data_IF_082055806457
#
_entry.id   IF_082055806457
#
_cell.length_a   1.000
_cell.length_b   1.000
_cell.length_c   1.000
_cell.angle_alpha   90.00
_cell.angle_beta   90.00
_cell.angle_gamma   90.00
#
_symmetry.space_group_name_H-M   'P 1'
#
loop_
_entity.id
_entity.type
_entity.pdbx_description
1 polymer ?
#
# COMPACT_ATOMS: atom_id res chain seq x y z
N UNK A 1 19.89 -25.63 -17.55
CA UNK A 1 19.82 -25.92 -15.99
C UNK A 1 20.84 -27.02 -15.28
N UNK A 2 21.30 -26.92 -13.66
CA UNK A 2 21.53 -28.19 -13.25
C UNK A 2 20.74 -28.54 -12.82
N UNK A 3 20.75 -30.39 -12.89
CA UNK A 3 20.08 -31.42 -12.27
C UNK A 3 19.08 -30.94 -10.72
N UNK A 4 18.33 -30.94 -10.41
CA UNK A 4 17.77 -30.81 -9.07
C UNK A 4 17.52 -29.23 -9.00
N UNK A 5 18.29 -28.34 -9.65
CA UNK A 5 17.60 -26.69 -9.57
C UNK A 5 16.85 -25.79 -10.11
N UNK A 6 15.79 -27.01 -10.78
CA UNK A 6 14.86 -26.38 -11.30
C UNK A 6 13.36 -25.38 -10.71
N UNK A 7 13.30 -26.21 -9.52
CA UNK A 7 12.62 -25.37 -8.52
C UNK A 7 13.23 -23.80 -8.18
N UNK A 8 14.53 -23.73 -7.93
CA UNK A 8 15.21 -22.77 -7.62
C UNK A 8 14.93 -21.54 -8.91
N UNK A 9 15.12 -22.51 -10.14
CA UNK A 9 14.94 -21.29 -11.37
C UNK A 9 13.55 -20.79 -11.32
N UNK A 10 12.46 -21.28 -11.00
CA UNK A 10 11.11 -21.06 -10.95
C UNK A 10 10.95 -20.18 -9.95
N UNK A 11 11.60 -20.20 -9.01
CA UNK A 11 11.51 -19.09 -8.03
C UNK A 11 11.88 -17.90 -8.59
N UNK A 12 12.75 -17.37 -9.43
CA UNK A 12 13.65 -16.56 -9.94
C UNK A 12 12.44 -15.89 -10.78
N UNK A 13 11.29 -16.29 -11.77
CA UNK A 13 10.75 -16.09 -12.40
C UNK A 13 9.63 -15.85 -11.10
N UNK A 14 9.54 -16.59 -10.76
CA UNK A 14 8.07 -16.42 -9.39
C UNK A 14 7.70 -14.71 -8.15
N UNK A 15 8.91 -14.76 -8.52
CA UNK A 15 9.31 -12.91 -7.35
C UNK A 15 9.27 -12.04 -9.04
N UNK A 16 9.48 -12.02 -9.85
CA UNK A 16 8.77 -11.48 -10.82
C UNK A 16 7.17 -10.75 -11.07
N UNK A 17 6.75 -12.51 -10.88
CA UNK A 17 5.41 -12.40 -11.02
C UNK A 17 4.69 -12.15 -9.95
N UNK A 18 4.84 -12.38 -8.63
CA UNK A 18 4.30 -11.58 -7.29
C UNK A 18 4.51 -9.73 -7.61
N UNK A 19 5.47 -9.70 -7.92
CA UNK A 19 5.78 -7.83 -8.47
C UNK A 19 4.18 -7.72 -9.24
N UNK A 20 4.30 -8.61 -10.52
CA UNK A 20 3.21 -8.29 -11.41
C UNK A 20 1.40 -8.54 -10.87
N UNK A 21 1.51 -9.25 -9.98
CA UNK A 21 -0.08 -9.31 -9.32
C UNK A 21 -0.36 -8.51 -8.33
N UNK A 22 0.61 -7.80 -7.95
CA UNK A 22 0.44 -6.46 -7.14
C UNK A 22 0.28 -5.25 -8.07
N UNK A 23 1.16 -5.56 -8.91
CA UNK A 23 0.40 -4.27 -10.26
C UNK A 23 -0.84 -4.37 -10.51
N UNK A 24 -1.25 -5.83 -11.22
CA UNK A 24 -2.47 -5.76 -11.06
C UNK A 24 -3.83 -5.61 -10.41
N UNK A 25 -3.22 -5.46 -9.39
CA UNK A 25 -4.61 -5.37 -8.13
C UNK A 25 -4.24 -3.41 -7.87
N UNK A 26 -3.22 -3.08 -8.11
CA UNK A 26 -2.99 -1.61 -8.41
C UNK A 26 -4.06 -1.48 -9.20
N UNK A 27 -4.09 -2.09 -10.57
CA UNK A 27 -5.37 -1.62 -12.18
C UNK A 27 -6.35 -1.65 -11.39
N UNK A 28 -6.64 -2.54 -10.95
CA UNK A 28 -8.09 -2.65 -10.55
C UNK A 28 -8.63 -2.06 -8.99
N UNK A 29 -7.52 -1.50 -8.42
CA UNK A 29 -7.90 -0.30 -7.50
C UNK A 29 -8.53 0.87 -8.36
N UNK A 30 -7.31 1.40 -8.92
CA UNK A 30 -7.64 2.53 -9.64
C UNK A 30 -8.57 2.60 -10.80
N UNK A 31 -9.27 1.86 -11.29
CA UNK A 31 -9.99 1.43 -12.52
C UNK A 31 -11.48 1.68 -11.52
N UNK A 32 -11.79 1.02 -10.62
CA UNK A 32 -12.69 1.29 -9.51
C UNK A 32 -12.80 2.46 -8.99
N UNK A 33 -11.71 2.94 -8.56
CA UNK A 33 -11.78 4.37 -7.80
C UNK A 33 -12.07 5.57 -9.00
N UNK A 34 -11.92 5.41 -10.30
CA UNK A 34 -12.15 6.12 -11.30
C UNK A 34 -13.41 6.26 -11.22
N UNK A 35 -13.82 4.98 -11.91
CA UNK A 35 -15.43 4.85 -11.98
C UNK A 35 -16.72 5.15 -10.59
N UNK A 36 -16.58 4.93 -9.74
CA UNK A 36 -16.69 5.20 -8.59
C UNK A 36 -16.75 6.56 -8.07
N UNK A 37 -15.44 7.52 -8.59
CA UNK A 37 -15.50 8.73 -8.64
C UNK A 37 -16.34 9.51 -9.63
N UNK A 38 -16.67 9.70 -10.48
CA UNK A 38 -17.17 9.30 -11.91
C UNK A 38 -18.69 9.30 -11.61
N UNK A 39 -18.85 8.10 -10.86
CA UNK A 39 -20.52 7.86 -10.76
C UNK A 39 -21.29 8.92 -9.39
N UNK A 40 -20.18 8.85 -8.02
CA UNK A 40 -20.47 9.71 -7.42
C UNK A 40 -20.55 11.20 -7.50
N UNK A 41 -19.65 11.53 -8.46
CA UNK A 41 -20.09 13.08 -9.23
C UNK A 41 -21.56 13.42 -9.90
N UNK A 42 -22.17 12.30 -10.56
CA UNK A 42 -23.23 12.81 -10.88
C UNK A 42 -24.54 12.07 -10.37
N UNK A 43 -24.39 10.71 -9.79
CA UNK A 43 -25.92 10.23 -8.96
C UNK A 43 -26.09 11.46 -7.83
N UNK A 44 -27.78 11.90 -8.22
CA UNK A 44 -27.98 12.27 -7.39
C UNK A 44 -29.20 11.45 -6.14
N UNK A 45 -28.76 11.30 -5.10
CA UNK A 45 -29.90 11.01 -3.76
C UNK A 45 -29.75 11.76 -2.49
N UNK A 46 -30.72 11.59 -2.10
CA UNK A 46 -31.07 12.33 -0.57
C UNK A 46 -30.36 13.59 -0.64
N UNK A 47 -30.32 14.55 0.58
CA UNK A 47 -29.66 15.75 1.30
C UNK A 47 -28.07 15.36 2.11
N UNK A 48 -27.31 16.56 1.52
CA UNK A 48 -26.46 16.44 2.87
C UNK A 48 -27.48 16.55 4.29
N UNK A 49 -26.62 15.87 5.62
CA UNK A 49 -26.96 16.08 6.86
C UNK A 49 -26.75 17.81 7.31
N UNK A 50 -26.27 18.42 6.78
CA UNK A 50 -25.67 19.71 6.77
C UNK A 50 -26.13 20.63 6.47
N UNK A 51 -27.22 20.08 5.84
CA UNK A 51 -28.18 21.56 4.52
C UNK A 51 -28.14 21.00 3.28
N UNK A 52 -28.49 21.61 2.24
CA UNK A 52 -29.05 21.25 1.18
C UNK A 52 -27.66 21.66 0.37
N UNK A 53 -27.11 21.13 -0.50
CA UNK A 53 -25.56 21.84 -1.45
C UNK A 53 -26.41 21.95 -2.67
N UNK A 54 -26.64 21.60 -3.33
CA UNK A 54 -27.70 21.51 -4.61
C UNK A 54 -28.77 22.07 -5.09
N UNK A 55 -29.45 23.64 -4.37
CA UNK A 55 -30.68 23.07 -3.83
C UNK A 55 -31.67 23.18 -5.27
N UNK A 56 -30.97 23.72 -6.66
CA UNK A 56 -31.48 23.79 -7.89
C UNK A 56 -31.65 22.66 -8.35
N UNK A 57 -31.59 21.35 -7.54
CA UNK A 57 -31.46 19.74 -8.43
C UNK A 57 -32.58 19.08 -7.08
N UNK A 58 -32.71 18.00 -8.08
CA UNK A 58 -33.78 17.18 -6.86
C UNK A 58 -33.48 16.45 -5.85
N UNK A 59 -32.04 16.62 -5.78
CA UNK A 59 -30.99 15.76 -4.86
C UNK A 59 -29.87 16.75 -5.16
N UNK A 60 -28.84 15.82 -3.49
CA UNK A 60 -27.79 16.66 -3.83
C UNK A 60 -26.95 15.20 -4.77
N UNK A 61 -25.45 15.42 -4.84
CA UNK A 61 -24.78 14.59 -5.65
C UNK A 61 -24.05 13.45 -4.01
N UNK A 62 -24.09 12.14 -4.14
CA UNK A 62 -23.80 11.25 -3.30
C UNK A 62 -22.37 11.76 -2.81
N UNK A 63 -21.67 12.33 -3.32
CA UNK A 63 -20.90 12.75 -2.86
C UNK A 63 -20.50 13.79 -1.35
N UNK A 64 -21.62 14.28 -1.04
CA UNK A 64 -21.68 14.93 -0.08
C UNK A 64 -21.63 14.46 1.52
N UNK A 65 -22.06 12.33 1.13
CA UNK A 65 -22.12 12.08 1.93
C UNK A 65 -20.78 11.31 2.54
N UNK A 66 -20.11 11.63 4.03
CA UNK A 66 -18.97 11.44 4.44
C UNK A 66 -18.80 9.98 4.39
N UNK A 67 -19.52 9.43 4.18
CA UNK A 67 -18.86 7.77 4.20
C UNK A 67 -18.89 7.22 2.57
N UNK A 68 -19.59 7.81 1.41
CA UNK A 68 -18.96 7.45 0.15
C UNK A 68 -17.58 8.41 0.03
N UNK A 69 -17.79 9.47 0.23
CA UNK A 69 -15.96 10.32 0.27
C UNK A 69 -14.84 9.11 0.90
N UNK A 70 -15.51 8.67 2.49
CA UNK A 70 -14.53 7.56 3.14
C UNK A 70 -14.39 6.72 2.16
N UNK A 71 -15.16 5.68 1.53
CA UNK A 71 -14.82 4.78 0.35
C UNK A 71 -14.20 5.61 -0.66
N UNK A 72 -14.38 6.31 -1.34
CA UNK A 72 -13.23 7.00 -2.22
C UNK A 72 -12.19 7.29 -1.76
N UNK A 73 -12.15 7.48 -0.79
CA UNK A 73 -10.66 8.57 -0.32
C UNK A 73 -9.65 7.10 -0.02
N UNK A 74 -10.23 6.34 0.86
CA UNK A 74 -9.60 5.04 1.15
C UNK A 74 -8.82 4.43 -0.48
N UNK A 75 -10.10 4.12 -1.27
CA UNK A 75 -9.46 3.70 -2.46
C UNK A 75 -8.45 4.66 -3.29
N UNK A 76 -8.95 5.93 -3.29
CA UNK A 76 -7.57 6.46 -3.89
C UNK A 76 -6.09 6.39 -3.15
N UNK A 77 -6.19 6.56 -1.91
CA UNK A 77 -5.04 6.15 -0.82
C UNK A 77 -3.97 5.00 -0.92
N UNK A 78 -4.72 3.73 -1.50
CA UNK A 78 -4.05 2.37 -1.39
C UNK A 78 -3.92 2.50 -2.91
N UNK A 79 -4.18 3.23 -4.08
CA UNK A 79 -4.23 3.65 -5.59
C UNK A 79 -3.07 4.40 -5.54
N UNK A 80 -2.96 5.21 -4.80
CA UNK A 80 -1.78 6.25 -4.60
C UNK A 80 -0.44 5.55 -4.25
N UNK A 81 -0.60 5.38 -2.76
CA UNK A 81 0.72 4.33 -2.34
C UNK A 81 0.84 2.99 -3.00
N UNK A 82 0.47 2.47 -3.55
CA UNK A 82 0.30 1.28 -3.94
C UNK A 82 1.53 1.43 -5.36
N UNK A 83 0.96 2.43 -6.12
CA UNK A 83 1.79 2.83 -7.41
C UNK A 83 3.24 3.42 -6.81
N UNK A 84 3.05 4.05 -5.63
CA UNK A 84 4.59 4.78 -5.38
C UNK A 84 5.26 3.60 -4.98
N UNK A 85 5.07 2.93 -3.99
CA UNK A 85 5.69 1.59 -3.67
C UNK A 85 5.83 0.60 -5.20
N UNK A 86 5.37 0.30 -5.63
CA UNK A 86 5.59 -0.59 -6.86
C UNK A 86 6.41 0.11 -7.76
N UNK A 87 6.16 1.15 -8.16
CA UNK A 87 7.39 1.94 -9.21
C UNK A 87 9.12 1.85 -8.47
N UNK A 88 8.88 2.21 -7.13
CA UNK A 88 10.01 2.20 -6.42
C UNK A 88 11.03 0.51 -6.50
N UNK A 89 9.54 -0.12 -5.92
CA UNK A 89 10.41 -1.74 -6.36
C UNK A 89 10.49 -1.57 -7.90
N UNK A 90 10.29 -1.34 -8.67
CA UNK A 90 10.55 -1.14 -10.53
C UNK A 90 12.15 -0.49 -10.57
N UNK A 91 12.26 0.37 -10.08
CA UNK A 91 13.73 1.17 -9.67
C UNK A 91 14.96 0.46 -9.25
N UNK A 92 14.24 -0.33 -8.18
CA UNK A 92 15.50 -1.57 -7.23
C UNK A 92 15.71 -2.63 -8.09
N UNK A 93 15.08 -3.07 -8.81
CA UNK A 93 15.02 -4.08 -9.93
C UNK A 93 15.58 -3.55 -11.30
N UNK A 94 15.47 -2.37 -11.20
CA UNK A 94 16.25 -1.60 -12.25
C UNK A 94 17.83 -1.35 -11.70
N UNK A 95 18.42 -1.23 -10.73
CA UNK A 95 19.47 -1.14 -9.92
C UNK A 95 20.07 -2.43 -9.88
N UNK A 96 19.27 -3.46 -9.35
CA UNK A 96 19.71 -4.30 -8.91
C UNK A 96 20.38 -5.14 -10.51
N UNK A 97 20.01 -5.08 -11.59
CA UNK A 97 19.97 -5.56 -13.00
C UNK A 97 21.21 -4.60 -13.43
N UNK A 98 21.49 -3.40 -13.44
CA UNK A 98 22.15 -2.46 -14.67
C UNK A 98 22.82 -1.57 -13.47
N UNK A 99 22.75 -1.25 -12.78
CA UNK A 99 24.06 -0.36 -12.06
C UNK A 99 25.10 -1.19 -12.06
N UNK A 100 26.13 0.26 -12.26
CA UNK A 100 27.74 -0.64 -12.67
C UNK A 100 28.26 -0.55 -11.33
N UNK A 101 27.68 0.16 -9.88
CA UNK A 101 28.38 -0.49 -8.69
C UNK A 101 27.48 -1.80 -8.14
N UNK A 102 28.42 -2.90 -7.78
CA UNK A 102 27.86 -4.56 -7.39
C UNK A 102 27.65 -3.99 -5.88
N UNK A 103 27.93 -3.23 -5.19
CA UNK A 103 27.26 -2.92 -3.95
C UNK A 103 25.95 -2.50 -3.92
N UNK A 104 25.72 -1.58 -4.80
CA UNK A 104 24.30 -0.71 -5.08
C UNK A 104 23.39 -2.03 -5.62
N UNK A 105 23.90 -3.14 -6.25
CA UNK A 105 23.16 -3.98 -6.93
C UNK A 105 22.42 -4.64 -5.74
N UNK A 106 23.84 -5.30 -5.10
CA UNK A 106 23.37 -6.04 -3.72
C UNK A 106 21.99 -5.60 -2.84
N UNK A 107 22.40 -4.40 -2.06
CA UNK A 107 21.85 -3.89 -1.52
C UNK A 107 20.14 -3.90 -2.18
N UNK A 108 20.16 -3.26 -3.69
CA UNK A 108 18.76 -3.60 -4.16
C UNK A 108 17.76 -4.48 -4.37
N UNK A 109 19.03 -5.91 -4.75
CA UNK A 109 18.44 -6.99 -4.49
C UNK A 109 17.87 -7.52 -3.39
N UNK A 110 18.62 -7.12 -2.25
CA UNK A 110 17.95 -6.79 -0.79
C UNK A 110 16.64 -6.17 -0.70
N UNK A 111 16.22 -4.78 -0.41
CA UNK A 111 15.18 -4.74 -0.74
C UNK A 111 14.13 -5.20 -1.53
N UNK A 112 14.56 -5.17 -2.70
CA UNK A 112 13.58 -6.14 -3.46
C UNK A 112 13.03 -7.55 -3.01
N UNK A 113 13.71 -8.24 -2.02
CA UNK A 113 13.73 -9.42 -1.65
C UNK A 113 12.65 -9.31 -0.38
N UNK A 114 12.49 -7.94 0.26
CA UNK A 114 12.26 -7.68 1.11
C UNK A 114 10.87 -7.22 1.03
N UNK A 115 10.43 -6.34 0.14
CA UNK A 115 9.76 -5.65 -0.69
C UNK A 115 8.33 -6.53 -0.71
N UNK A 116 8.72 -7.65 -2.02
CA UNK A 116 7.79 -8.38 -2.50
C UNK A 116 6.96 -9.24 -2.18
N UNK A 117 6.87 -9.72 -0.74
CA UNK A 117 5.97 -9.77 -0.27
C UNK A 117 4.92 -9.20 0.03
N UNK A 118 5.32 -7.62 0.50
CA UNK A 118 4.20 -6.85 1.02
C UNK A 118 3.89 -6.30 -0.53
N UNK A 119 4.47 -5.99 -1.48
CA UNK A 119 3.67 -5.73 -2.68
C UNK A 119 2.87 -6.48 -2.90
N UNK A 120 2.78 -7.68 -2.99
CA UNK A 120 1.71 -8.64 -3.59
C UNK A 120 0.87 -9.22 -2.17
N UNK A 121 0.73 -9.69 -1.38
CA UNK A 121 -0.28 -8.99 -0.31
C UNK A 121 -0.68 -8.17 -0.04
N UNK A 122 0.21 -6.70 0.59
CA UNK A 122 -0.51 -5.99 1.30
C UNK A 122 -1.33 -5.38 0.21
N UNK A 123 -0.70 -4.87 -1.26
CA UNK A 123 -1.52 -4.56 -2.06
C UNK A 123 -3.19 -5.19 -2.51
N UNK A 124 -2.82 -6.53 -2.57
CA UNK A 124 -3.96 -7.23 -3.29
C UNK A 124 -4.74 -7.17 -2.33
N UNK A 125 -4.85 -7.64 -0.95
CA UNK A 125 -6.02 -7.29 0.28
C UNK A 125 -6.53 -6.60 0.66
N UNK A 126 -5.81 -4.70 0.01
CA UNK A 126 -6.49 -4.06 0.11
C UNK A 126 -7.09 -3.27 -1.03
N UNK A 127 -6.87 -4.08 -2.42
CA UNK A 127 -7.44 -3.60 -3.36
C UNK A 127 -9.07 -4.96 -3.51
N UNK A 128 -8.37 -5.49 -3.26
CA UNK A 128 -10.21 -6.34 -2.76
C UNK A 128 -11.10 -5.50 -1.54
N UNK A 129 -10.08 -4.86 -1.05
CA UNK A 129 -11.39 -3.94 0.11
C UNK A 129 -11.53 -3.16 -0.51
N UNK A 130 -10.66 -2.50 -1.49
CA UNK A 130 -11.06 -0.93 -2.23
C UNK A 130 -12.09 -0.78 -3.22
N UNK A 131 -12.16 -2.47 -4.11
CA UNK A 131 -12.65 -2.52 -5.12
C UNK A 131 -14.05 -2.94 -5.02
N UNK A 132 -14.46 -3.48 -3.56
CA UNK A 132 -15.58 -3.70 -2.83
C UNK A 132 -16.21 -2.46 -2.22
N UNK A 133 -15.62 -1.75 -2.25
CA UNK A 133 -16.20 -0.08 -1.46
C UNK A 133 -16.52 0.33 -2.72
N UNK A 134 -15.54 0.59 -3.84
CA UNK A 134 -16.22 1.14 -4.89
C UNK A 134 -17.54 0.25 -5.64
N UNK A 135 -17.56 -0.68 -5.55
CA UNK A 135 -18.83 -1.35 -5.94
C UNK A 135 -20.14 -0.86 -4.93
N UNK A 136 -19.75 -0.62 -3.66
CA UNK A 136 -20.74 -0.34 -2.77
C UNK A 136 -21.26 1.58 -3.20
N UNK A 137 -20.34 1.88 -3.23
CA UNK A 137 -20.56 3.42 -3.80
C UNK A 137 -21.66 3.50 -5.21
N UNK A 138 -22.01 2.49 -5.99
CA UNK A 138 -22.71 2.73 -6.55
C UNK A 138 -23.89 2.32 -6.50
N UNK A 139 -23.91 1.18 -5.20
CA UNK A 139 -25.56 0.39 -4.87
C UNK A 139 -26.18 -0.53 -5.27
N UNK A 140 -27.15 -0.58 -5.66
CA UNK A 140 -27.89 -1.69 -6.68
C UNK A 140 -27.01 -1.87 -7.89
N UNK A 141 -26.92 -0.52 -8.41
CA UNK A 141 -26.11 -0.58 -9.82
C UNK A 141 -24.74 -1.53 -9.48
N UNK A 142 -23.88 -1.06 -9.34
CA UNK A 142 -22.43 -1.81 -8.54
C UNK A 142 -22.61 -3.24 -8.95
N UNK A 143 -23.66 -3.76 -8.11
CA UNK A 143 -24.11 -5.46 -8.77
C UNK A 143 -24.36 -5.84 -9.40
N UNK A 144 -25.03 -4.98 -10.49
CA UNK A 144 -25.81 -5.61 -12.05
C UNK A 144 -24.12 -5.67 -12.80
N UNK A 145 -24.13 -6.55 -13.90
CA UNK A 145 -23.19 -6.81 -14.78
C UNK A 145 -22.91 -5.94 -15.87
N UNK A 146 -23.94 -4.85 -16.40
CA UNK A 146 -23.88 -3.85 -16.89
C UNK A 146 -23.19 -2.58 -16.46
N UNK A 147 -23.00 -2.51 -15.43
CA UNK A 147 -22.05 -1.21 -14.75
C UNK A 147 -20.74 -2.20 -14.52
N UNK A 148 -20.04 -3.41 -14.49
CA UNK A 148 -19.46 -4.01 -14.91
C UNK A 148 -18.06 -3.91 -13.65
N UNK A 149 -18.94 -3.16 -12.12
CA UNK A 149 -17.88 -3.43 -10.88
C UNK A 149 -17.90 -4.21 -10.33
N UNK A 150 -18.92 -5.73 -10.39
CA UNK A 150 -19.02 -6.67 -9.93
C UNK A 150 -17.48 -7.29 -10.42
N UNK A 151 -17.37 -7.60 -11.56
CA UNK A 151 -15.97 -8.00 -12.26
C UNK A 151 -14.21 -7.17 -11.68
N UNK A 152 -14.73 -6.65 -11.32
CA UNK A 152 -13.53 -5.67 -10.56
C UNK A 152 -13.19 -5.94 -8.95
N UNK A 153 -14.18 -6.67 -8.52
CA UNK A 153 -14.21 -7.35 -6.89
C UNK A 153 -14.02 -9.07 -7.65
N UNK A 154 -14.61 -9.55 -8.74
CA UNK A 154 -14.06 -10.64 -8.75
C UNK A 154 -12.41 -11.07 -9.13
N UNK A 155 -11.79 -10.04 -9.67
CA UNK A 155 -10.66 -10.17 -10.61
C UNK A 155 -9.74 -9.73 -9.17
N UNK A 156 -10.54 -9.09 -8.45
CA UNK A 156 -9.46 -8.58 -7.12
C UNK A 156 -9.41 -10.01 -6.15
N UNK A 157 -10.49 -10.58 -5.89
CA UNK A 157 -9.91 -11.63 -5.12
C UNK A 157 -9.03 -13.05 -5.85
N UNK A 158 -9.01 -13.14 -7.16
CA UNK A 158 -7.94 -14.15 -7.29
C UNK A 158 -6.96 -14.01 -6.78
N UNK A 159 -6.45 -12.88 -6.97
CA UNK A 159 -4.87 -12.12 -6.76
C UNK A 159 -4.07 -12.72 -5.37
N UNK A 160 -5.32 -12.62 -4.11
CA UNK A 160 -4.85 -12.95 -3.18
C UNK A 160 -4.82 -14.64 -2.55
N UNK A 161 -4.57 -15.10 -4.07
CA UNK A 161 -5.07 -16.76 -3.72
C UNK A 161 -3.95 -17.04 -4.46
N UNK A 162 -3.35 -16.59 -5.94
CA UNK A 162 -2.41 -17.63 -6.87
C UNK A 162 -0.69 -16.92 -6.63
N UNK A 163 -0.14 -17.14 -7.34
CA UNK A 163 1.18 -16.79 -7.12
C UNK A 163 1.86 -17.21 -5.92
N UNK A 164 1.24 -17.84 -5.04
CA UNK A 164 1.60 -17.91 -3.54
C UNK A 164 0.77 -17.06 -2.29
N UNK A 165 -0.37 -17.80 -1.97
CA UNK A 165 -1.37 -17.53 -1.14
C UNK A 165 -0.63 -15.85 -0.39
N UNK A 166 -2.08 -14.75 -0.02
CA UNK A 166 -1.13 -13.98 1.00
C UNK A 166 -0.49 -14.81 2.25
N UNK A 167 -1.36 -15.64 3.42
CA UNK A 167 -0.40 -16.54 4.18
C UNK A 167 1.07 -16.93 3.50
N UNK A 168 1.30 -17.55 2.68
CA UNK A 168 2.80 -17.67 1.87
C UNK A 168 3.35 -16.94 1.77
N UNK A 169 3.28 -15.10 1.51
CA UNK A 169 3.70 -13.98 1.86
C UNK A 169 4.23 -13.65 2.74
N UNK A 170 3.43 -13.86 3.87
CA UNK A 170 3.38 -13.21 5.23
C UNK A 170 4.45 -14.03 5.32
N UNK A 171 4.12 -15.89 5.47
CA UNK A 171 5.50 -16.48 5.92
C UNK A 171 6.55 -16.31 5.54
N UNK A 172 6.81 -15.59 4.62
CA UNK A 172 7.80 -15.85 3.89
C UNK A 172 8.84 -14.31 3.93
N UNK A 173 8.07 -13.59 4.24
CA UNK A 173 7.69 -12.25 4.66
C UNK A 173 8.28 -12.57 6.39
N UNK A 174 8.14 -12.73 7.32
CA UNK A 174 8.22 -12.82 8.84
C UNK A 174 9.44 -13.66 8.65
N UNK A 175 9.76 -15.20 8.19
CA UNK A 175 9.85 -15.89 8.68
C UNK A 175 11.64 -16.04 7.90
N UNK A 176 11.61 -15.75 7.00
CA UNK A 176 12.56 -16.11 5.63
C UNK A 176 13.20 -14.39 5.40
N UNK A 177 12.75 -13.48 5.28
CA UNK A 177 13.26 -12.20 5.14
C UNK A 177 13.77 -11.26 6.21
N UNK A 178 13.15 -11.50 7.30
CA UNK A 178 12.90 -10.76 9.09
C UNK A 178 13.95 -11.42 9.24
N UNK A 179 13.04 -12.93 10.00
CA UNK A 179 13.59 -13.84 11.42
C UNK A 179 15.28 -14.59 10.53
N UNK A 180 15.02 -14.74 8.90
CA UNK A 180 16.03 -15.36 8.59
C UNK A 180 17.52 -14.37 8.23
N UNK A 181 17.08 -13.50 8.36
CA UNK A 181 18.40 -12.67 8.15
C UNK A 181 18.75 -11.60 9.71
N UNK A 182 17.84 -12.44 11.05
CA UNK A 182 18.15 -11.54 12.21
C UNK A 182 17.99 -10.08 12.26
N UNK A 183 17.05 -9.58 10.95
CA UNK A 183 15.95 -8.45 11.13
C UNK A 183 16.86 -7.55 10.33
N UNK A 184 18.23 -8.36 9.54
CA UNK A 184 18.94 -6.62 9.15
C UNK A 184 18.15 -6.22 7.72
N UNK A 185 17.61 -6.56 6.88
CA UNK A 185 16.78 -5.88 5.78
C UNK A 185 15.77 -5.35 6.66
N UNK A 186 15.11 -5.36 7.76
CA UNK A 186 13.81 -4.41 8.27
C UNK A 186 14.56 -3.43 9.00
N UNK A 187 16.14 -3.41 9.61
CA UNK A 187 16.78 -2.51 9.67
C UNK A 187 17.33 -1.16 8.51
N UNK A 188 17.46 -1.95 7.92
CA UNK A 188 18.40 -1.45 6.39
C UNK A 188 17.01 -0.30 6.05
N UNK A 189 15.65 -1.26 5.57
CA UNK A 189 14.68 0.17 5.74
C UNK A 189 13.97 0.82 6.64
N UNK A 190 14.50 0.92 7.90
CA UNK A 190 14.52 1.46 9.10
C UNK A 190 15.21 2.59 9.11
N UNK A 191 16.61 2.50 8.40
CA UNK A 191 17.16 3.46 8.21
C UNK A 191 16.88 4.67 7.42
N UNK A 192 15.68 4.21 6.37
CA UNK A 192 15.24 5.33 5.36
C UNK A 192 14.47 5.61 5.69
N UNK A 193 14.00 5.02 6.81
CA UNK A 193 12.86 5.76 7.94
C UNK A 193 13.61 7.03 8.75
N UNK A 194 15.02 6.58 8.99
CA UNK A 194 15.47 7.69 9.81
C UNK A 194 16.11 9.04 8.57
N UNK A 195 16.18 8.85 7.75
CA UNK A 195 16.67 9.53 6.71
C UNK A 195 15.71 10.65 6.29
N UNK A 196 14.62 9.94 6.13
CA UNK A 196 13.49 11.03 5.66
C UNK A 196 13.54 11.97 7.08
N UNK A 197 13.25 11.63 8.04
CA UNK A 197 13.16 12.26 9.38
C UNK A 197 14.08 13.46 9.73
N UNK A 198 15.36 13.04 8.98
CA UNK A 198 16.09 13.97 9.44
C UNK A 198 16.53 14.99 8.26
N UNK A 199 15.86 14.73 7.00
CA UNK A 199 15.52 15.82 6.17
C UNK A 199 14.52 16.29 6.11
N UNK A 200 13.37 15.60 6.94
CA UNK A 200 12.40 16.79 7.33
C UNK A 200 12.19 17.65 8.61
N UNK A 201 12.81 17.36 9.57
CA UNK A 201 13.14 17.73 10.88
C UNK A 201 12.95 19.17 11.05
N UNK A 202 12.95 19.89 9.92
CA UNK A 202 12.98 21.54 10.00
C UNK A 202 11.40 21.65 9.26
N UNK A 203 10.79 21.13 9.04
CA UNK A 203 9.50 21.55 8.49
C UNK A 203 8.17 20.88 9.47
N UNK A 204 7.85 22.22 10.41
CA UNK A 204 6.90 21.11 11.44
C UNK A 204 5.67 20.60 10.92
N UNK A 205 5.22 21.15 10.03
CA UNK A 205 4.31 20.43 9.03
C UNK A 205 4.16 18.84 8.85
N UNK A 206 5.88 18.28 8.64
CA UNK A 206 5.50 16.65 8.43
C UNK A 206 5.72 15.99 9.95
N UNK A 207 5.71 16.98 11.23
CA UNK A 207 5.44 16.73 12.45
C UNK A 207 4.23 15.20 12.39
N UNK A 208 2.90 15.75 11.85
CA UNK A 208 1.66 15.00 11.77
C UNK A 208 1.80 13.27 10.96
N UNK A 209 2.93 13.55 10.65
CA UNK A 209 3.63 12.20 9.39
C UNK A 209 4.77 11.27 10.27
N UNK A 210 5.63 12.12 10.42
CA UNK A 210 6.75 11.64 11.39
C UNK A 210 6.95 10.91 12.54
N UNK A 211 5.79 11.70 13.21
CA UNK A 211 5.73 10.99 14.55
C UNK A 211 5.06 9.86 14.60
N UNK A 212 3.78 9.17 14.21
CA UNK A 212 3.34 8.11 13.86
C UNK A 212 4.17 6.98 13.15
N UNK A 213 4.42 7.18 11.98
CA UNK A 213 5.55 6.64 11.49
C UNK A 213 6.71 6.43 12.14
N UNK A 214 7.58 6.56 13.10
CA UNK A 214 9.01 6.62 13.96
C UNK A 214 8.27 5.72 15.13
N UNK A 215 7.35 5.58 15.76
CA UNK A 215 6.66 5.06 16.75
C UNK A 215 6.09 3.77 15.71
N UNK A 216 5.47 3.71 14.71
CA UNK A 216 5.37 2.33 14.11
C UNK A 216 6.71 1.20 13.81
N UNK A 217 7.95 2.11 13.42
CA UNK A 217 9.08 1.46 13.45
C UNK A 217 9.78 0.91 14.47
N UNK A 218 9.38 1.58 15.52
CA UNK A 218 9.95 1.65 17.21
C UNK A 218 9.59 -0.10 17.15
N UNK A 219 7.82 -0.12 17.29
CA UNK A 219 6.92 -1.25 17.54
C UNK A 219 7.31 -2.07 16.74
N UNK A 220 7.60 -2.13 15.44
CA UNK A 220 8.16 -3.11 14.49
C UNK A 220 9.14 -4.13 14.90
N UNK A 221 10.06 -3.00 15.62
CA UNK A 221 11.49 -3.78 15.65
C UNK A 221 11.31 -4.07 17.20
N UNK A 222 10.77 -3.62 18.24
CA UNK A 222 9.78 -4.66 19.47
C UNK A 222 9.19 -6.01 19.22
N UNK A 223 8.08 -6.04 18.19
CA UNK A 223 7.57 -7.24 17.87
C UNK A 223 8.29 -7.79 17.23
N UNK A 224 9.32 -7.45 16.24
CA UNK A 224 10.42 -8.78 15.72
C UNK A 224 10.94 -9.39 16.62
N UNK A 225 11.73 -8.53 17.39
CA UNK A 225 12.44 -9.31 18.73
C UNK A 225 11.66 -10.10 19.60
N UNK A 226 10.89 -9.92 19.55
CA UNK A 226 9.60 -10.87 21.01
C UNK A 226 9.28 -11.63 20.11
N UNK A 227 8.62 -12.02 18.72
CA UNK A 227 8.50 -13.07 17.99
C UNK A 227 10.04 -14.27 18.01
N UNK A 228 10.84 -13.66 17.49
CA UNK A 228 11.99 -14.26 17.53
C UNK A 228 12.21 -14.63 18.65
N UNK A 229 12.14 -14.45 19.32
CA UNK A 229 12.16 -15.36 21.06
C UNK A 229 11.48 -16.08 21.02
N UNK A 230 10.15 -15.96 21.06
CA UNK A 230 8.84 -17.01 21.09
C UNK A 230 9.12 -17.84 20.30
N UNK A 231 9.72 -17.91 18.91
CA UNK A 231 9.84 -18.81 17.71
C UNK A 231 10.91 -19.61 18.52
N UNK A 232 12.25 -19.18 19.27
CA UNK A 232 13.20 -20.40 19.49
C UNK A 232 12.52 -21.23 20.33
N UNK A 233 11.36 -21.61 21.20
CA UNK A 233 11.09 -21.97 21.90
C UNK A 233 9.54 -23.16 20.82
N UNK A 234 8.76 -22.17 20.08
CA UNK A 234 7.85 -22.68 19.56
C UNK A 234 7.78 -22.07 18.23
N UNK A 235 8.15 -22.76 17.00
CA UNK A 235 8.29 -22.42 15.95
C UNK A 235 6.71 -21.94 15.01
N UNK A 236 5.79 -22.24 15.80
CA UNK A 236 4.87 -22.39 15.38
C UNK A 236 4.03 -20.92 15.57
N UNK A 237 4.83 -19.96 16.72
CA UNK A 237 4.85 -18.53 16.88
C UNK A 237 4.54 -17.92 15.27
N UNK A 238 5.67 -18.08 14.48
CA UNK A 238 6.03 -17.41 13.80
C UNK A 238 5.25 -17.42 12.58
N UNK A 239 4.38 -19.23 12.47
CA UNK A 239 3.01 -19.10 11.48
C UNK A 239 1.95 -17.81 12.19
N UNK A 240 1.85 -17.82 13.34
CA UNK A 240 0.62 -17.64 14.01
C UNK A 240 0.37 -15.91 14.29
N UNK A 241 1.84 -15.43 14.15
CA UNK A 241 2.25 -13.86 13.91
C UNK A 241 2.21 -13.50 12.42
N UNK A 242 2.85 -14.35 11.51
CA UNK A 242 2.44 -14.12 9.87
C UNK A 242 2.30 -12.83 9.56
N UNK A 243 0.61 -13.31 9.44
CA UNK A 243 -0.06 -12.78 8.43
C UNK A 243 -0.48 -11.17 9.14
N UNK A 244 -0.70 -10.90 10.52
CA UNK A 244 -0.65 -9.45 11.29
C UNK A 244 0.79 -8.62 10.69
N UNK A 245 1.86 -9.63 11.43
CA UNK A 245 2.79 -8.70 11.15
C UNK A 245 3.33 -8.56 9.75
N UNK A 246 2.76 -8.92 8.38
CA UNK A 246 3.01 -8.51 7.14
C UNK A 246 1.83 -7.20 6.81
N UNK A 247 0.44 -7.67 7.46
CA UNK A 247 -0.46 -6.12 7.85
C UNK A 247 0.47 -4.82 8.16
N UNK A 248 1.12 -4.95 9.60
CA UNK A 248 1.54 -3.46 10.10
C UNK A 248 2.77 -3.40 9.64
N UNK A 249 3.72 -4.08 8.46
CA UNK A 249 4.88 -4.07 7.62
C UNK A 249 4.30 -3.52 6.56
N UNK A 250 3.03 -3.47 5.94
CA UNK A 250 2.39 -2.87 5.03
C UNK A 250 2.11 -1.08 5.07
N UNK A 251 1.59 -0.93 6.26
CA UNK A 251 1.39 -0.03 6.91
C UNK A 251 2.87 0.54 6.95
N UNK A 252 3.26 0.18 7.36
CA UNK A 252 4.69 0.95 7.83
C UNK A 252 5.70 1.42 6.77
N UNK A 253 5.36 0.30 5.75
CA UNK A 253 5.77 0.90 3.97
C UNK A 253 5.27 1.83 3.45
N UNK A 254 3.78 1.82 3.59
CA UNK A 254 2.70 2.41 2.72
C UNK A 254 3.29 3.88 3.53
N UNK A 255 3.41 4.41 5.00
CA UNK A 255 3.42 4.96 5.82
C UNK A 255 4.63 6.09 5.19
N UNK A 256 5.52 5.32 5.03
CA UNK A 256 6.75 5.78 4.77
C UNK A 256 6.43 6.89 3.11
N UNK A 257 5.80 5.69 2.22
CA UNK A 257 5.87 6.61 0.92
C UNK A 257 4.82 7.53 0.89
N UNK A 258 3.55 7.32 2.06
CA UNK A 258 2.91 8.94 1.94
C UNK A 258 3.31 9.83 2.92
N UNK A 259 4.31 9.77 3.72
CA UNK A 259 4.86 10.80 4.11
C UNK A 259 6.00 11.15 2.97
N UNK A 260 6.81 10.27 2.06
CA UNK A 260 7.66 10.99 1.26
C UNK A 260 7.18 11.99 0.37
N UNK A 261 5.98 11.58 0.28
CA UNK A 261 4.96 12.25 -0.79
C UNK A 261 4.50 13.26 -0.04
N UNK A 262 3.48 13.56 0.87
CA UNK A 262 3.40 14.74 1.67
C UNK A 262 4.42 15.42 1.54
N UNK A 263 5.91 15.03 1.86
CA UNK A 263 7.16 15.82 2.06
C UNK A 263 7.46 16.79 1.04
N UNK A 264 7.28 16.34 -0.33
CA UNK A 264 7.26 16.80 -1.65
C UNK A 264 6.42 17.91 -2.04
N UNK A 265 4.99 17.38 -1.65
CA UNK A 265 3.84 18.45 -1.72
C UNK A 265 4.13 19.62 -0.73
N UNK A 266 4.03 19.50 0.49
CA UNK A 266 4.58 20.55 1.12
C UNK A 266 6.21 21.68 0.83
N UNK A 267 6.84 21.07 0.40
CA UNK A 267 8.43 21.84 -0.13
C UNK A 267 7.42 22.28 -2.01
N UNK A 268 6.75 22.01 -2.66
CA UNK A 268 5.88 22.64 -3.63
C UNK A 268 5.06 23.71 -3.07
N UNK A 269 4.41 23.53 -2.24
CA UNK A 269 3.09 24.21 -1.94
C UNK A 269 4.24 25.68 -1.40
N UNK A 270 5.36 25.15 -0.32
CA UNK A 270 6.03 26.54 -0.07
C UNK A 270 6.98 27.29 -1.12
N UNK A 271 7.59 26.62 -2.16
CA UNK A 271 7.39 26.92 -3.54
C UNK A 271 6.54 28.01 -4.35
N UNK A 272 5.81 28.09 -3.73
CA UNK A 272 4.36 29.27 -3.93
C UNK A 272 4.06 28.34 -5.53
N UNK A 273 4.07 26.77 -5.99
CA UNK A 273 3.55 26.45 -6.40
C UNK A 273 1.81 26.13 -6.64
N UNK A 274 1.40 26.16 -7.29
CA UNK A 274 -0.47 26.45 -7.46
C UNK A 274 -0.95 25.49 -7.50
N UNK A 275 -0.26 24.46 -8.23
CA UNK A 275 -0.80 23.07 -9.13
C UNK A 275 -1.55 22.51 -7.71
N UNK A 276 -2.92 22.39 -8.06
CA UNK A 276 -4.21 21.78 -6.76
C UNK A 276 -3.97 19.99 -6.92
N UNK A 277 -2.75 19.30 -7.69
CA UNK A 277 -2.27 18.11 -7.68
C UNK A 277 -1.74 18.09 -5.65
N UNK A 278 -1.18 18.99 -5.54
CA UNK A 278 0.22 18.88 -4.11
C UNK A 278 -0.28 19.13 -3.39
N UNK A 279 -1.98 19.71 -2.98
CA UNK A 279 -2.71 20.33 -1.88
C UNK A 279 -3.68 18.75 -1.80
N UNK A 280 -4.05 18.12 -2.95
CA UNK A 280 -4.77 17.27 -2.98
C UNK A 280 -4.27 15.94 -2.47
N UNK A 281 -2.67 15.65 -2.80
CA UNK A 281 -2.07 14.72 -2.29
C UNK A 281 -1.53 14.71 -1.04
N UNK A 282 -1.34 16.10 -0.44
CA UNK A 282 -1.21 16.43 0.98
C UNK A 282 -2.36 16.04 1.85
N UNK A 283 -3.99 16.22 1.68
CA UNK A 283 -5.16 16.01 1.88
C UNK A 283 -5.26 14.30 1.61
N UNK A 284 -4.70 13.43 1.26
CA UNK A 284 -4.81 11.89 1.07
C UNK A 284 -3.61 11.40 1.69
N UNK A 285 -2.43 12.40 1.96
CA UNK A 285 -1.52 12.16 3.08
C UNK A 285 -2.24 11.70 4.62
N UNK A 286 -2.63 13.02 4.89
CA UNK A 286 -3.50 12.98 6.49
C UNK A 286 -4.42 12.03 6.36
N UNK A 287 -5.42 12.11 5.59
CA UNK A 287 -6.48 10.88 5.62
C UNK A 287 -5.96 9.49 5.55
N UNK A 288 -5.03 8.97 4.84
CA UNK A 288 -4.36 7.71 5.19
C UNK A 288 -3.95 7.32 6.58
N UNK A 289 -2.84 8.55 7.32
CA UNK A 289 -2.35 8.67 8.67
C UNK A 289 -3.51 8.57 9.66
N UNK A 290 -4.36 9.35 9.48
CA UNK A 290 -5.47 9.50 10.20
C UNK A 290 -6.65 8.70 10.61
N UNK A 291 -6.67 7.49 9.28
CA UNK A 291 -7.85 6.34 9.05
C UNK A 291 -7.47 5.19 8.83
N UNK A 292 -6.48 4.91 8.56
CA UNK A 292 -6.01 3.68 7.70
C UNK A 292 -4.45 3.05 8.17
N UNK A 293 -3.66 3.97 8.46
CA UNK A 293 -2.54 3.90 9.17
C UNK A 293 -2.41 3.83 10.89
#
# INVERSE_FOLDING_TARGET
>A
GQPNKGLAAMFVMMNAARIGVGMQSLGLTEVAYQNALAYAKDRLQSRSLTGVKTPNQPADSILVHPDVRKMLLTAKAYAEGGRALSLHCALLIDRELHHPDAEVRSESAEQVALLTPIVKAFITDNAWTATSSCLQVFGGHGFIREWGMEQYVRDARINMIYEGTNTIQSLDLLGRKVLGNQGASLKKFGAQIAELVAEAQDNEDMAEFLNPLTKLGQQMTQFTTEIGFKALQDADEVGAAAVDYLRVAGHLVFGYFWARMAFVALQKIAEGDRDPFYKAKLQTARFYFAKLF
#
